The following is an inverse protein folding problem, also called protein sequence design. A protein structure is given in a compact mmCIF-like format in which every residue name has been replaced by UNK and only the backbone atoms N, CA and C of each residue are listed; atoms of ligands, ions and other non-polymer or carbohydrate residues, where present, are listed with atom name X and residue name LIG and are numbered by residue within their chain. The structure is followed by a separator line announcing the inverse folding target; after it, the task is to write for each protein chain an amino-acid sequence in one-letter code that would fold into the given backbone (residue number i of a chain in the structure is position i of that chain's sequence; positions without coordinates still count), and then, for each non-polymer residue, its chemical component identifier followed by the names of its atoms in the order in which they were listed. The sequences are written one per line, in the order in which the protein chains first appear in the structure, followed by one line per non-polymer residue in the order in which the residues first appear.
data_IF_683894189740
#
_entry.id   IF_683894189740
#
_cell.length_a   1.000
_cell.length_b   1.000
_cell.length_c   1.000
_cell.angle_alpha   90.00
_cell.angle_beta   90.00
_cell.angle_gamma   90.00
#
_symmetry.space_group_name_H-M   'P 1'
#
loop_
_entity.id
_entity.type
_entity.pdbx_description
1 polymer ?
#
# COMPACT_ATOMS: atom_id res chain seq x y z
N UNK A 1 -2.87 -5.95 -23.72
CA UNK A 1 -2.53 -5.86 -23.05
C UNK A 1 -2.21 -4.62 -22.74
N UNK A 2 -1.86 -3.27 -23.30
CA UNK A 2 -1.29 -2.02 -22.69
C UNK A 2 -2.71 -1.50 -22.35
N UNK A 3 -4.05 -1.99 -22.39
CA UNK A 3 -4.62 -0.74 -22.10
C UNK A 3 -5.15 -1.54 -20.17
N UNK A 4 -4.17 -2.96 -20.09
CA UNK A 4 -3.76 -3.89 -18.88
C UNK A 4 -2.81 -3.09 -17.88
N UNK A 5 -1.69 -2.55 -18.48
CA UNK A 5 -0.95 -2.03 -17.96
C UNK A 5 -1.30 -0.74 -17.30
N UNK A 6 -2.41 0.10 -17.89
CA UNK A 6 -2.94 1.05 -17.55
C UNK A 6 -3.52 1.30 -16.15
N UNK A 7 -4.72 0.12 -16.48
CA UNK A 7 -5.34 -0.19 -15.48
C UNK A 7 -4.59 -0.72 -14.23
N UNK A 8 -3.59 -1.39 -14.19
CA UNK A 8 -3.20 -1.60 -13.12
C UNK A 8 -2.20 -0.21 -12.20
N UNK A 9 -1.51 0.27 -13.11
CA UNK A 9 -1.40 1.88 -12.72
C UNK A 9 -2.09 2.55 -12.12
N UNK A 10 -3.45 2.90 -12.60
CA UNK A 10 -4.75 3.39 -12.02
C UNK A 10 -4.23 2.54 -11.10
N UNK A 11 -4.66 1.36 -10.68
CA UNK A 11 -5.16 0.84 -9.39
C UNK A 11 -4.14 1.32 -8.41
N UNK A 12 -2.83 0.90 -8.76
CA UNK A 12 -1.66 1.37 -8.16
C UNK A 12 -1.89 3.10 -7.38
N UNK A 13 -2.20 3.84 -8.24
CA UNK A 13 -2.23 5.37 -7.60
C UNK A 13 -3.59 5.49 -6.86
N UNK A 14 -4.62 5.10 -7.45
CA UNK A 14 -5.51 4.66 -6.28
C UNK A 14 -5.26 4.29 -4.66
N UNK A 15 -4.63 3.09 -4.88
CA UNK A 15 -4.02 2.39 -3.37
C UNK A 15 -2.95 3.43 -3.04
N UNK A 16 -2.10 3.78 -3.40
CA UNK A 16 -1.57 5.22 -3.23
C UNK A 16 -2.14 6.58 -2.38
N UNK A 17 -3.27 7.17 -2.67
CA UNK A 17 -4.21 7.89 -2.52
C UNK A 17 -4.63 7.14 -1.20
N UNK A 18 -5.12 6.10 -1.23
CA UNK A 18 -6.23 5.46 0.17
C UNK A 18 -5.19 5.53 1.22
N UNK A 19 -4.02 5.47 0.98
CA UNK A 19 -2.90 5.06 2.00
C UNK A 19 -2.23 6.67 2.59
N UNK A 20 -1.83 7.07 1.62
CA UNK A 20 -1.89 8.15 2.11
C UNK A 20 -2.53 9.32 3.01
N UNK A 21 -4.26 8.83 2.71
CA UNK A 21 -5.60 9.53 3.40
C UNK A 21 -5.19 8.54 4.93
N UNK A 22 -4.77 7.13 4.86
CA UNK A 22 -4.85 6.45 6.37
C UNK A 22 -3.64 7.39 6.92
N UNK A 23 -2.96 7.35 6.75
CA UNK A 23 -1.57 7.69 7.12
C UNK A 23 -1.49 9.37 7.54
N UNK A 24 -2.41 10.25 7.16
CA UNK A 24 -3.03 11.65 7.54
C UNK A 24 -3.62 11.32 8.71
N UNK A 25 -5.12 10.56 8.43
CA UNK A 25 -5.23 10.17 9.59
C UNK A 25 -4.66 9.76 10.84
N UNK A 26 -3.61 9.15 11.11
CA UNK A 26 -2.23 8.81 12.01
C UNK A 26 -1.11 9.20 12.29
N UNK A 27 -1.13 10.84 11.58
CA UNK A 27 -0.18 11.72 11.90
C UNK A 27 -0.27 11.98 13.43
N UNK A 28 0.35 12.80 13.59
CA UNK A 28 1.08 13.19 15.15
C UNK A 28 -0.07 13.94 15.50
N UNK A 29 -0.22 14.96 14.32
CA UNK A 29 -1.27 15.94 14.94
C UNK A 29 -2.54 15.16 14.85
N UNK A 30 -3.21 14.67 14.32
CA UNK A 30 -4.47 14.16 14.32
C UNK A 30 -4.65 13.21 15.84
N UNK A 31 -3.46 12.59 16.14
CA UNK A 31 -3.30 11.44 17.18
C UNK A 31 -3.24 12.37 18.51
N UNK A 32 -2.79 13.66 18.25
CA UNK A 32 -2.24 14.62 19.04
C UNK A 32 -4.12 15.26 19.96
N UNK A 33 -4.91 15.31 18.81
CA UNK A 33 -6.27 16.27 18.75
C UNK A 33 -6.86 15.05 19.53
N UNK A 34 -7.09 14.03 19.04
CA UNK A 34 -7.77 12.59 19.61
C UNK A 34 -7.11 12.43 21.24
N UNK A 35 -5.61 12.55 21.45
CA UNK A 35 -5.58 12.40 22.96
C UNK A 35 -6.24 13.72 24.08
N UNK A 36 -6.07 14.74 22.91
CA UNK A 36 -6.19 16.31 24.27
C UNK A 36 -7.98 16.34 24.46
N UNK A 37 -8.58 15.67 23.26
CA UNK A 37 -9.73 15.64 23.80
C UNK A 37 -10.22 14.88 24.98
N UNK A 38 -10.09 13.73 25.36
CA UNK A 38 -9.80 12.95 26.87
C UNK A 38 -9.11 13.88 27.05
N UNK A 39 -8.35 14.06 27.72
CA UNK A 39 -7.65 14.78 28.52
C UNK A 39 -7.99 16.21 28.84
N UNK A 40 -8.75 16.56 28.38
CA UNK A 40 -9.39 17.61 28.89
C UNK A 40 -10.50 17.41 29.37
N UNK A 41 -11.15 16.23 28.45
CA UNK A 41 -12.39 15.75 29.58
C UNK A 41 -12.00 15.01 30.23
N UNK A 42 -11.21 14.17 30.99
CA UNK A 42 -11.13 13.51 32.17
C UNK A 42 -10.50 14.67 33.06
N UNK A 43 -10.05 16.18 32.81
CA UNK A 43 -9.29 17.35 33.81
C UNK A 43 -10.99 17.52 34.28
N UNK A 44 -12.21 18.17 33.35
CA UNK A 44 -13.41 18.34 33.57
C UNK A 44 -14.00 17.25 34.73
N UNK A 45 -14.02 16.23 34.46
CA UNK A 45 -14.65 15.13 35.20
C UNK A 45 -13.61 15.04 36.82
N UNK A 46 -12.67 15.43 36.73
CA UNK A 46 -11.67 15.40 37.87
C UNK A 46 -11.85 16.96 38.70
N UNK A 47 -12.34 17.83 37.78
CA UNK A 47 -12.56 18.95 38.64
C UNK A 47 -14.14 18.73 38.95
N UNK A 48 -14.98 18.11 38.68
CA UNK A 48 -16.26 17.65 39.13
C UNK A 48 -16.09 17.04 40.46
N UNK A 49 -15.47 16.09 40.27
CA UNK A 49 -14.77 15.41 41.61
C UNK A 49 -14.16 16.26 42.80
N UNK A 50 -13.03 17.19 42.83
CA UNK A 50 -12.89 18.52 43.74
C UNK A 50 -14.18 19.03 44.08
N UNK A 51 -15.18 19.76 43.47
CA UNK A 51 -16.33 20.39 43.58
C UNK A 51 -17.03 19.55 44.70
N UNK A 52 -17.40 18.35 44.42
CA UNK A 52 -18.08 17.07 45.08
C UNK A 52 -17.25 17.26 46.72
N UNK A 53 -15.64 17.18 46.52
CA UNK A 53 -15.47 16.93 48.00
C UNK A 53 -15.28 18.43 48.71
N UNK A 54 -15.32 19.49 48.04
CA UNK A 54 -15.02 20.89 48.42
C UNK A 54 -16.62 20.74 49.17
N UNK A 55 -17.89 20.46 48.42
CA UNK A 55 -19.04 20.57 49.08
C UNK A 55 -18.95 19.76 50.12
N UNK A 56 -18.20 18.40 50.29
CA UNK A 56 -18.42 18.02 51.72
C UNK A 56 -17.52 18.11 52.54
N UNK A 57 -16.72 19.48 52.70
CA UNK A 57 -15.93 19.57 53.30
C UNK A 57 -16.49 20.26 54.73
N UNK A 58 -15.25 20.52 56.15
CA UNK A 58 -15.77 20.40 57.16
C UNK A 58 -16.74 19.83 57.91
N UNK A 59 -17.90 20.77 58.91
CA UNK A 59 -18.77 19.94 59.76
C UNK A 59 -19.96 19.41 58.45
N UNK A 60 -19.94 18.76 57.54
CA UNK A 60 -20.90 18.63 57.00
C UNK A 60 -21.72 17.26 57.11
N UNK A 61 -22.88 17.79 56.99
CA UNK A 61 -24.31 16.78 57.64
C UNK A 61 -24.94 16.84 56.99
N UNK A 62 -25.18 15.13 56.27
CA UNK A 62 -26.42 14.72 55.42
C UNK A 62 -27.53 15.43 55.61
N UNK A 63 -28.42 16.56 54.80
CA UNK A 63 -29.75 17.00 55.42
C UNK A 63 -30.71 16.54 55.01
N UNK A 64 -32.11 16.58 54.43
CA UNK A 64 -33.12 16.09 53.66
C UNK A 64 -33.26 16.67 52.71
N UNK A 65 -32.40 18.13 52.34
CA UNK A 65 -32.72 18.83 51.18
C UNK A 65 -31.23 19.71 50.70
N UNK A 66 -30.60 18.18 50.47
CA UNK A 66 -29.39 18.91 49.98
C UNK A 66 -29.08 18.76 48.33
N UNK A 67 -30.09 19.35 47.94
CA UNK A 67 -30.19 19.93 46.28
C UNK A 67 -28.91 20.16 45.53
N UNK A 68 -27.81 20.91 46.30
CA UNK A 68 -26.32 20.85 45.40
C UNK A 68 -25.70 19.80 45.15
N UNK A 69 -25.79 18.89 46.42
CA UNK A 69 -25.21 17.50 46.64
C UNK A 69 -26.02 16.94 45.15
N UNK A 70 -27.05 16.68 45.19
CA UNK A 70 -27.72 15.91 43.91
C UNK A 70 -27.37 16.72 42.52
N UNK A 71 -27.29 18.13 42.79
CA UNK A 71 -26.85 18.56 41.18
C UNK A 71 -25.50 18.34 41.17
N UNK A 72 -24.60 18.01 41.97
CA UNK A 72 -22.90 17.80 41.68
C UNK A 72 -22.63 16.05 41.63
N UNK A 73 -23.65 15.47 41.97
CA UNK A 73 -23.52 13.78 41.29
C UNK A 73 -24.12 13.64 40.26
N UNK A 74 -25.45 14.43 40.00
CA UNK A 74 -25.78 13.76 38.64
C UNK A 74 -24.75 14.54 37.70
N UNK A 75 -23.98 15.60 38.04
CA UNK A 75 -22.56 16.13 37.15
C UNK A 75 -21.92 15.36 36.65
N UNK A 76 -21.34 14.90 38.09
CA UNK A 76 -20.56 13.74 38.01
C UNK A 76 -20.53 12.70 37.23
N UNK A 77 -21.66 12.32 37.19
CA UNK A 77 -22.09 10.45 36.32
C UNK A 77 -22.38 11.28 34.87
N UNK A 78 -22.26 12.84 34.36
CA UNK A 78 -22.56 13.26 33.19
C UNK A 78 -21.29 13.37 32.60
N UNK A 79 -20.35 13.76 33.37
CA UNK A 79 -19.09 14.63 33.15
C UNK A 79 -18.47 12.37 32.46
N UNK A 80 -18.52 11.75 33.63
CA UNK A 80 -18.26 10.60 33.35
C UNK A 80 -18.44 9.37 32.25
N UNK A 81 -19.57 9.99 31.89
CA UNK A 81 -20.23 8.83 31.36
C UNK A 81 -19.60 9.65 29.63
N UNK A 82 -20.09 11.31 29.86
CA UNK A 82 -19.22 11.85 28.57
C UNK A 82 -17.83 11.14 28.03
N UNK A 83 -16.47 11.22 29.21
CA UNK A 83 -15.42 10.90 28.88
C UNK A 83 -15.28 9.41 28.27
N UNK A 84 -16.43 8.26 28.74
CA UNK A 84 -16.69 7.14 27.82
C UNK A 84 -17.08 7.10 26.92
N UNK A 85 -18.23 8.22 26.47
CA UNK A 85 -18.55 8.24 25.15
C UNK A 85 -17.39 8.67 24.07
N UNK A 86 -16.40 9.56 24.63
CA UNK A 86 -15.53 10.10 23.67
C UNK A 86 -14.52 9.09 23.24
N UNK A 87 -14.07 8.24 24.56
CA UNK A 87 -13.28 6.85 24.36
C UNK A 87 -13.61 5.70 23.78
N UNK A 88 -15.27 5.76 23.17
CA UNK A 88 -16.11 4.81 22.53
C UNK A 88 -15.47 5.32 21.15
N UNK A 89 -15.81 6.35 20.98
CA UNK A 89 -16.01 7.02 19.08
C UNK A 89 -14.33 7.05 18.62
N UNK A 90 -13.36 7.69 19.57
CA UNK A 90 -12.31 7.18 19.07
C UNK A 90 -11.40 5.64 18.98
N UNK A 91 -12.26 4.58 19.96
CA UNK A 91 -11.89 3.60 19.38
C UNK A 91 -12.62 2.84 18.10
N UNK A 92 -14.05 3.08 18.12
CA UNK A 92 -14.31 2.75 16.93
C UNK A 92 -13.80 3.62 15.30
N UNK A 93 -13.61 5.02 15.90
CA UNK A 93 -12.19 5.48 14.71
C UNK A 93 -11.20 4.46 14.20
N UNK A 94 -10.77 4.43 15.28
CA UNK A 94 -9.26 3.85 15.12
C UNK A 94 -9.34 2.15 14.68
N UNK A 95 -10.62 1.81 15.07
CA UNK A 95 -11.44 0.29 14.50
C UNK A 95 -11.58 0.18 13.18
N UNK A 96 -11.54 1.57 12.60
CA UNK A 96 -12.51 1.56 10.81
C UNK A 96 -10.98 1.88 10.50
N UNK A 97 -10.39 2.25 10.77
CA UNK A 97 -8.73 3.23 10.18
C UNK A 97 -7.95 1.53 10.32
N UNK A 98 -7.78 0.85 11.22
CA UNK A 98 -7.29 -0.87 11.66
C UNK A 98 -7.86 -1.37 10.12
N UNK A 99 -9.28 -1.51 10.03
CA UNK A 99 -10.31 -1.99 8.97
C UNK A 99 -9.78 -1.67 7.92
N UNK A 100 -9.82 -0.76 7.63
CA UNK A 100 -9.58 -0.13 5.76
C UNK A 100 -7.92 -0.02 5.51
N UNK A 101 -6.96 -0.57 6.70
CA UNK A 101 -5.25 -0.95 6.30
C UNK A 101 -5.46 -2.33 6.37
N UNK A 102 -5.95 -2.72 7.20
CA UNK A 102 -6.31 -4.49 6.36
C UNK A 102 -6.84 -4.76 5.01
N UNK A 103 -8.00 -4.26 4.62
CA UNK A 103 -8.74 -4.24 3.30
C UNK A 103 -7.97 -3.36 2.45
N UNK A 104 -7.30 -2.53 2.50
CA UNK A 104 -6.17 -2.09 1.47
C UNK A 104 -5.18 -2.85 0.90
N UNK A 105 -4.43 -3.94 2.26
CA UNK A 105 -3.08 -5.02 2.13
C UNK A 105 -3.95 -6.11 1.44
N UNK A 106 -5.31 -6.80 1.98
CA UNK A 106 -5.39 -7.85 1.93
C UNK A 106 -6.47 -8.11 0.44
N UNK A 107 -7.11 -7.14 0.03
CA UNK A 107 -8.52 -6.68 -0.77
C UNK A 107 -8.29 -6.44 -2.07
N UNK A 108 -7.18 -4.82 -2.09
CA UNK A 108 -6.73 -4.42 -3.24
C UNK A 108 -5.21 -4.73 -3.67
N UNK A 109 -3.90 -4.38 -2.48
CA UNK A 109 -2.79 -4.43 -3.05
C UNK A 109 -2.14 -6.00 -3.39
N UNK A 110 -2.87 -6.87 -2.22
CA UNK A 110 -2.22 -8.19 -2.65
C UNK A 110 -2.40 -8.71 -4.31
N UNK A 111 -4.31 -8.70 -4.38
CA UNK A 111 -4.79 -9.16 -5.66
C UNK A 111 -4.72 -7.96 -6.99
N UNK A 112 -3.34 -6.90 -6.49
CA UNK A 112 -2.73 -5.95 -7.51
C UNK A 112 -1.42 -7.00 -8.21
N UNK A 113 -0.69 -6.92 -6.94
CA UNK A 113 0.37 -7.55 -7.09
C UNK A 113 0.32 -9.08 -8.15
N UNK A 114 -0.91 -9.91 -7.48
CA UNK A 114 -0.95 -10.94 -8.08
C UNK A 114 -1.13 -10.59 -9.29
N UNK A 115 -2.39 -9.68 -9.97
CA UNK A 115 -1.69 -9.85 -11.24
C UNK A 115 -1.20 -9.11 -12.34
N UNK A 116 -0.05 -8.39 -11.89
CA UNK A 116 1.13 -8.06 -11.92
C UNK A 116 2.11 -8.95 -12.23
N UNK A 117 2.10 -10.11 -11.60
CA UNK A 117 3.02 -11.27 -11.96
C UNK A 117 2.27 -11.96 -12.86
N UNK A 118 1.25 -12.54 -12.50
CA UNK A 118 0.62 -13.05 -14.17
C UNK A 118 0.64 -12.38 -15.14
N UNK A 119 0.60 -11.16 -15.04
CA UNK A 119 0.26 -9.91 -16.89
C UNK A 119 1.99 -10.41 -17.33
N UNK A 120 2.95 -9.83 -16.12
CA UNK A 120 4.77 -10.30 -16.40
C UNK A 120 4.86 -11.63 -17.04
N UNK A 121 4.77 -12.59 -16.20
CA UNK A 121 4.91 -13.85 -16.40
C UNK A 121 4.41 -14.03 -18.28
N UNK A 122 2.96 -14.12 -18.06
CA UNK A 122 2.59 -13.58 -19.46
C UNK A 122 3.68 -13.20 -20.85
N UNK A 123 3.58 -11.61 -20.50
CA UNK A 123 4.98 -10.92 -21.33
C UNK A 123 6.27 -11.97 -21.46
N UNK A 124 6.56 -12.45 -20.77
CA UNK A 124 7.70 -12.96 -20.67
C UNK A 124 7.75 -14.23 -21.41
N UNK A 125 6.60 -14.52 -21.20
CA UNK A 125 5.85 -16.21 -22.18
C UNK A 125 6.17 -15.65 -23.59
N UNK A 126 5.63 -14.88 -23.87
CA UNK A 126 5.54 -14.13 -25.50
C UNK A 126 6.87 -13.34 -25.90
N UNK A 127 7.54 -13.06 -24.82
CA UNK A 127 8.89 -12.70 -25.19
C UNK A 127 9.82 -13.87 -25.88
N UNK A 128 9.49 -14.67 -24.96
CA UNK A 128 10.60 -16.32 -25.05
C UNK A 128 9.96 -16.80 -26.43
N UNK A 129 8.43 -16.97 -26.67
CA UNK A 129 8.12 -17.08 -28.70
C UNK A 129 8.43 -16.13 -29.25
N UNK A 130 8.72 -15.06 -28.81
CA UNK A 130 9.30 -14.29 -30.25
C UNK A 130 10.24 -14.32 -30.28
N UNK A 131 11.26 -14.38 -29.09
CA UNK A 131 12.50 -14.45 -29.28
C UNK A 131 13.18 -16.33 -30.04
N UNK A 132 12.02 -16.85 -29.95
CA UNK A 132 12.39 -18.49 -31.34
C UNK A 132 11.67 -17.87 -31.95
N UNK A 133 10.87 -17.44 -32.65
CA UNK A 133 10.31 -16.67 -34.21
C UNK A 133 11.04 -16.40 -34.58
N UNK A 134 12.22 -14.76 -34.62
CA UNK A 134 13.14 -14.04 -34.61
C UNK A 134 14.35 -15.18 -34.63
N UNK A 135 14.32 -16.33 -34.30
CA UNK A 135 15.47 -17.12 -34.53
C UNK A 135 15.46 -17.71 -36.11
N UNK A 136 13.89 -18.46 -35.86
CA UNK A 136 13.70 -19.35 -37.33
C UNK A 136 13.69 -18.07 -38.29
N UNK A 137 12.95 -16.77 -38.70
CA UNK A 137 12.84 -16.29 -39.32
C UNK A 137 14.17 -15.81 -40.18
N UNK A 138 15.37 -15.73 -38.67
CA UNK A 138 16.36 -15.25 -39.39
C UNK A 138 17.51 -15.98 -39.78
N UNK A 139 17.28 -17.69 -39.69
CA UNK A 139 17.71 -18.88 -40.11
C UNK A 139 16.99 -18.48 -41.55
N UNK A 140 16.10 -18.24 -42.00
CA UNK A 140 15.54 -18.64 -42.97
C UNK A 140 15.79 -17.07 -43.77
N UNK A 141 16.01 -16.10 -43.42
CA UNK A 141 16.84 -15.57 -44.10
C UNK A 141 18.19 -15.33 -44.57
N UNK A 142 19.05 -15.84 -44.12
CA UNK A 142 20.40 -16.51 -43.87
C UNK A 142 19.90 -17.52 -45.13
N UNK A 143 19.48 -18.61 -45.18
CA UNK A 143 19.05 -19.75 -46.25
C UNK A 143 18.54 -18.97 -47.56
N UNK A 144 18.00 -18.21 -47.71
CA UNK A 144 17.21 -17.74 -49.09
C UNK A 144 18.51 -16.25 -48.82
N UNK A 145 19.23 -15.88 -48.53
CA UNK A 145 20.27 -14.84 -48.88
C UNK A 145 21.70 -16.13 -49.65
N UNK A 146 21.41 -17.13 -49.07
CA UNK A 146 22.67 -18.20 -49.78
C UNK A 146 22.40 -18.48 -51.09
N UNK A 147 20.75 -19.01 -51.33
CA UNK A 147 20.16 -19.32 -52.29
C UNK A 147 20.68 -18.26 -53.44
N UNK A 148 19.81 -16.81 -53.09
CA UNK A 148 20.02 -15.83 -53.88
C UNK A 148 21.18 -16.04 -54.45
N UNK A 149 22.44 -15.66 -53.39
CA UNK A 149 23.80 -15.54 -53.76
C UNK A 149 24.40 -16.80 -54.49
N UNK A 150 23.98 -17.58 -54.38
CA UNK A 150 24.22 -19.14 -55.28
C UNK A 150 23.65 -18.73 -57.02
N UNK A 151 22.18 -18.12 -57.01
CA UNK A 151 21.45 -18.38 -57.96
C UNK A 151 21.76 -16.89 -58.85
N UNK A 152 22.54 -15.97 -58.25
CA UNK A 152 23.01 -15.23 -58.93
C UNK A 152 24.30 -15.26 -59.63
N UNK A 153 25.19 -15.65 -59.02
CA UNK A 153 26.53 -16.74 -59.70
C UNK A 153 26.23 -17.35 -60.63
N UNK A 154 25.18 -18.41 -60.77
CA UNK A 154 24.86 -19.11 -62.03
C UNK A 154 24.13 -19.04 -62.46
N UNK A 155 23.44 -17.29 -62.75
CA UNK A 155 22.76 -16.75 -63.48
C UNK A 155 23.73 -16.20 -64.06
N UNK A 156 24.70 -15.30 -63.65
CA UNK A 156 25.61 -14.40 -64.35
C UNK A 156 26.47 -15.39 -65.73
N UNK A 157 27.11 -17.20 -64.76
CA UNK A 157 27.93 -17.77 -65.68
C UNK A 157 27.46 -18.47 -66.63
N UNK A 158 25.49 -18.72 -66.64
CA UNK A 158 24.69 -18.60 -67.90
C UNK A 158 24.12 -17.40 -68.29
N UNK A 159 24.28 -16.50 -68.44
CA UNK A 159 24.54 -14.85 -69.26
C UNK A 159 25.87 -15.03 -69.94
N UNK A 160 27.10 -15.00 -69.53
CA UNK A 160 28.55 -15.23 -69.76
C UNK A 160 28.71 -16.18 -71.14
N UNK A 161 27.90 -17.62 -70.29
CA UNK A 161 27.78 -18.43 -71.54
C UNK A 161 26.98 -18.32 -72.57
N UNK A 162 25.66 -18.07 -72.58
CA UNK A 162 24.92 -17.44 -73.09
C UNK A 162 25.74 -15.98 -74.24
N UNK A 163 26.07 -15.27 -74.01
CA UNK A 163 26.74 -13.98 -74.64
C UNK A 163 27.95 -14.68 -75.27
N UNK A 164 28.94 -15.53 -74.91
CA UNK A 164 30.12 -15.82 -75.65
C UNK A 164 29.44 -16.55 -76.56
N UNK A 165 28.18 -17.66 -76.88
CA UNK A 165 27.56 -18.14 -77.39
C UNK A 165 26.74 -18.23 -78.57
N UNK A 166 26.05 -16.75 -78.40
CA UNK A 166 26.02 -15.88 -79.73
C UNK A 166 26.95 -15.57 -79.83
N UNK A 167 27.96 -14.42 -79.17
CA UNK A 167 29.53 -14.10 -80.34
C UNK A 167 29.81 -15.45 -81.10
N UNK A 168 30.02 -16.74 -80.92
CA UNK A 168 30.30 -17.64 -81.53
C UNK A 168 29.62 -18.11 -82.96
N UNK A 169 28.40 -18.38 -82.43
CA UNK A 169 27.05 -17.82 -83.59
C UNK A 169 27.69 -17.51 -84.95
N UNK A 170 28.58 -16.09 -84.81
CA UNK A 170 28.72 -15.05 -86.04
C UNK A 170 30.07 -15.72 -86.90
N UNK A 171 30.76 -17.07 -86.43
CA UNK A 171 31.66 -17.69 -86.73
C UNK A 171 31.68 -18.98 -87.24
N UNK A 172 31.22 -19.71 -85.63
CA UNK A 172 31.13 -21.33 -86.43
C UNK A 172 30.37 -22.04 -84.82
N UNK A 173 29.70 -22.82 -85.32
CA UNK A 173 28.65 -24.04 -85.23
C UNK A 173 29.19 -24.72 -83.50
N UNK A 174 28.56 -24.05 -82.31
CA UNK A 174 29.09 -24.49 -81.23
C UNK A 174 27.63 -25.00 -80.08
N UNK A 175 28.00 -26.50 -79.57
CA UNK A 175 26.80 -27.08 -79.17
C UNK A 175 27.11 -26.74 -77.33
N UNK A 176 26.58 -26.39 -76.42
CA UNK A 176 26.45 -26.46 -74.90
C UNK A 176 25.70 -27.62 -74.73
N UNK A 177 26.30 -28.73 -74.15
CA UNK A 177 25.63 -29.50 -73.21
C UNK A 177 25.24 -29.07 -71.98
N UNK A 178 23.85 -28.74 -71.78
CA UNK A 178 24.11 -28.22 -69.87
C UNK A 178 23.05 -29.55 -69.84
N UNK A 179 23.74 -30.32 -68.67
CA UNK A 179 23.21 -31.01 -67.41
C UNK A 179 22.95 -30.32 -65.98
N UNK A 180 22.24 -29.64 -65.42
CA UNK A 180 22.02 -29.20 -64.25
C UNK A 180 21.19 -29.87 -63.61
N UNK A 181 21.64 -30.37 -62.73
CA UNK A 181 21.45 -30.41 -61.37
C UNK A 181 21.32 -29.19 -60.91
N UNK A 182 20.32 -28.98 -60.38
CA UNK A 182 19.78 -27.78 -59.20
C UNK A 182 20.90 -28.10 -58.05
N UNK A 183 22.06 -27.11 -57.71
CA UNK A 183 23.30 -27.36 -56.66
C UNK A 183 24.47 -27.47 -57.78
N UNK A 184 25.05 -27.93 -58.56
CA UNK A 184 26.16 -28.01 -59.09
C UNK A 184 26.74 -27.60 -60.26
N UNK A 185 27.70 -27.37 -60.81
CA UNK A 185 27.98 -26.67 -62.09
C UNK A 185 29.05 -28.07 -62.61
N UNK A 186 28.20 -28.96 -63.24
CA UNK A 186 29.39 -30.18 -64.40
C UNK A 186 29.61 -29.89 -65.83
N UNK A 187 30.33 -29.67 -66.59
CA UNK A 187 30.06 -29.52 -67.85
C UNK A 187 29.95 -30.95 -68.90
N UNK A 188 30.35 -29.96 -70.21
CA UNK A 188 31.02 -30.82 -71.35
C UNK A 188 30.82 -29.94 -72.64
N UNK A 189 32.07 -29.39 -73.69
CA UNK A 189 31.74 -28.84 -74.96
C UNK A 189 31.47 -30.32 -75.55
N UNK A 190 30.65 -30.25 -76.16
CA UNK A 190 30.65 -31.26 -77.65
C UNK A 190 30.36 -30.85 -79.22
N UNK A 191 30.96 -31.25 -79.54
CA UNK A 191 31.86 -30.29 -80.87
C UNK A 191 30.38 -30.86 -82.14
N UNK A 192 29.59 -31.53 -81.83
CA UNK A 192 27.76 -32.13 -82.73
C UNK A 192 26.99 -32.01 -82.45
N UNK A 193 26.29 -30.97 -82.35
CA UNK A 193 25.33 -30.63 -82.33
C UNK A 193 24.01 -29.02 -82.63
N UNK A 194 23.67 -28.60 -83.71
CA UNK A 194 22.25 -28.05 -83.95
C UNK A 194 22.39 -26.22 -83.54
N UNK A 195 21.39 -25.81 -84.24
CA UNK A 195 21.08 -24.25 -83.92
C UNK A 195 20.25 -24.47 -82.40
N UNK A 196 19.46 -25.67 -82.04
CA UNK A 196 18.65 -25.55 -80.57
C UNK A 196 19.12 -25.46 -79.31
N UNK A 197 20.33 -25.73 -79.79
CA UNK A 197 21.48 -25.03 -78.01
C UNK A 197 21.12 -23.85 -78.01
N UNK A 198 21.03 -22.86 -78.40
CA UNK A 198 21.09 -21.49 -78.12
C UNK A 198 19.70 -20.97 -77.64
N UNK A 199 18.39 -21.76 -78.28
CA UNK A 199 17.17 -21.62 -77.79
C UNK A 199 17.21 -22.45 -76.24
N UNK A 200 17.51 -23.80 -76.24
CA UNK A 200 17.75 -24.19 -74.81
C UNK A 200 18.33 -23.27 -73.95
N UNK A 201 19.63 -22.69 -74.19
CA UNK A 201 20.52 -22.00 -73.07
C UNK A 201 19.73 -20.41 -72.80
N UNK A 202 18.68 -20.20 -73.70
CA UNK A 202 18.17 -18.95 -73.79
C UNK A 202 16.68 -18.97 -72.87
N UNK A 203 16.28 -20.19 -72.78
CA UNK A 203 15.06 -20.70 -71.96
C UNK A 203 15.69 -20.88 -70.69
N UNK A 204 16.65 -21.63 -70.33
CA UNK A 204 17.27 -21.45 -69.07
C UNK A 204 17.86 -20.60 -68.21
N UNK A 205 18.38 -19.87 -68.76
CA UNK A 205 18.70 -18.01 -68.65
C UNK A 205 17.38 -17.52 -68.19
N UNK A 206 16.04 -17.46 -68.84
CA UNK A 206 15.23 -17.25 -68.37
C UNK A 206 14.30 -17.67 -66.94
N UNK A 207 14.63 -19.17 -67.34
CA UNK A 207 13.98 -19.61 -65.92
C UNK A 207 14.30 -19.68 -64.69
N UNK A 208 16.14 -19.32 -64.32
CA UNK A 208 16.79 -19.12 -63.94
C UNK A 208 16.55 -17.36 -62.98
N UNK A 209 16.41 -16.13 -64.12
CA UNK A 209 15.84 -15.07 -64.00
C UNK A 209 14.66 -15.13 -63.11
N UNK A 210 13.56 -15.88 -63.71
CA UNK A 210 12.59 -15.80 -62.99
C UNK A 210 12.54 -16.28 -61.65
N UNK A 211 13.36 -17.58 -61.23
CA UNK A 211 13.47 -18.68 -60.21
C UNK A 211 13.81 -17.28 -59.09
N UNK A 212 14.82 -16.86 -59.48
CA UNK A 212 15.92 -15.69 -58.92
C UNK A 212 15.02 -14.51 -58.51
N UNK A 213 14.08 -14.38 -59.18
CA UNK A 213 13.27 -12.97 -58.92
C UNK A 213 11.90 -13.62 -57.70
N UNK A 214 11.98 -14.63 -58.06
CA UNK A 214 10.78 -15.38 -56.82
C UNK A 214 11.83 -15.61 -55.37
N UNK A 215 12.98 -16.07 -55.35
CA UNK A 215 13.64 -16.04 -54.32
C UNK A 215 14.01 -14.41 -53.72
N UNK A 216 14.61 -13.48 -54.55
CA UNK A 216 14.51 -12.40 -54.32
C UNK A 216 13.48 -11.65 -53.57
N UNK A 217 12.25 -12.17 -53.95
CA UNK A 217 10.66 -11.70 -53.49
C UNK A 217 10.41 -12.01 -52.20
N UNK A 218 10.46 -13.60 -51.78
CA UNK A 218 10.89 -14.50 -50.52
C UNK A 218 11.75 -13.95 -49.53
N UNK A 219 13.07 -13.73 -50.08
CA UNK A 219 14.06 -13.19 -48.93
C UNK A 219 13.52 -11.50 -48.37
N UNK A 220 13.09 -10.49 -49.36
CA UNK A 220 12.43 -8.97 -48.88
C UNK A 220 11.36 -9.86 -48.15
N UNK A 221 10.59 -10.50 -48.14
CA UNK A 221 9.53 -10.72 -47.16
C UNK A 221 9.91 -11.20 -45.99
N UNK A 222 10.71 -12.37 -46.31
CA UNK A 222 11.34 -12.83 -44.48
C UNK A 222 12.70 -11.44 -43.79
N UNK A 223 13.03 -10.76 -44.72
CA UNK A 223 13.37 -9.60 -43.81
C UNK A 223 12.35 -8.58 -43.18
N UNK A 224 11.50 -8.27 -43.88
CA UNK A 224 10.30 -7.49 -43.89
C UNK A 224 9.58 -7.76 -42.06
N UNK A 225 9.26 -9.54 -42.07
CA UNK A 225 8.91 -10.50 -41.48
C UNK A 225 9.88 -9.72 -40.00
N UNK A 226 11.15 -10.31 -40.10
CA UNK A 226 12.06 -9.85 -39.47
C UNK A 226 12.25 -8.91 -38.61
N UNK A 227 12.05 -7.30 -39.23
CA UNK A 227 11.84 -6.66 -38.76
C UNK A 227 10.67 -5.79 -37.95
N UNK A 228 9.54 -6.69 -38.36
CA UNK A 228 8.29 -6.60 -37.60
C UNK A 228 8.61 -7.42 -36.47
N UNK A 229 9.22 -8.84 -36.14
CA UNK A 229 9.22 -9.77 -35.26
C UNK A 229 10.23 -8.43 -34.34
N UNK A 230 11.14 -7.70 -34.52
CA UNK A 230 12.65 -7.46 -33.85
C UNK A 230 11.46 -5.75 -33.23
N UNK A 231 10.57 -5.50 -34.01
CA UNK A 231 9.72 -4.38 -33.41
C UNK A 231 8.80 -4.87 -32.24
N UNK A 232 8.29 -6.00 -32.43
CA UNK A 232 7.27 -6.39 -31.11
C UNK A 232 8.65 -6.81 -30.14
N UNK A 233 9.66 -7.31 -30.30
CA UNK A 233 10.10 -7.65 -29.01
C UNK A 233 10.73 -6.33 -28.25
N UNK A 234 11.12 -5.07 -28.54
CA UNK A 234 11.50 -4.17 -28.32
C UNK A 234 10.20 -3.64 -26.95
N UNK A 235 8.76 -3.75 -28.28
CA UNK A 235 7.46 -3.35 -27.65
C UNK A 235 7.65 -4.50 -26.39
N UNK A 236 7.31 -5.75 -26.05
CA UNK A 236 7.55 -6.30 -25.12
C UNK A 236 8.18 -6.39 -24.21
N UNK A 237 9.38 -6.07 -24.22
CA UNK A 237 10.66 -5.30 -23.23
C UNK A 237 10.24 -4.98 -22.90
N UNK A 238 9.46 -3.28 -23.67
CA UNK A 238 9.62 -2.34 -22.98
C UNK A 238 8.32 -2.56 -21.98
N UNK A 239 7.46 -3.42 -22.20
CA UNK A 239 6.07 -3.48 -21.37
C UNK A 239 6.49 -4.33 -20.07
N UNK A 240 7.48 -5.57 -20.51
CA UNK A 240 7.71 -6.12 -19.07
C UNK A 240 8.28 -5.10 -17.77
N UNK A 241 9.30 -4.31 -18.64
CA UNK A 241 10.19 -3.10 -17.93
C UNK A 241 9.15 -1.92 -16.50
N UNK A 242 7.95 -1.74 -17.48
CA UNK A 242 6.75 -0.67 -16.63
C UNK A 242 5.77 -2.07 -15.66
N UNK A 243 5.92 -3.16 -16.45
CA UNK A 243 5.26 -3.83 -15.21
C UNK A 243 6.04 -4.24 -13.84
N UNK A 244 7.60 -4.44 -14.35
CA UNK A 244 8.23 -4.64 -13.07
C UNK A 244 9.12 -3.04 -12.06
N UNK A 245 8.54 -1.86 -13.09
CA UNK A 245 8.82 -0.73 -12.03
C UNK A 245 7.42 -0.81 -11.27
N UNK A 246 6.57 -1.07 -11.73
CA UNK A 246 4.67 -1.19 -10.61
C UNK A 246 5.03 -2.15 -9.59
N UNK A 247 5.82 -3.17 -9.94
CA UNK A 247 5.75 -4.23 -8.91
C UNK A 247 6.81 -3.87 -7.87
N UNK A 248 7.90 -2.90 -8.00
CA UNK A 248 8.67 -2.23 -7.17
C UNK A 248 8.71 -1.23 -6.50
N UNK A 249 6.95 -0.53 -6.68
CA UNK A 249 6.62 0.43 -5.95
C UNK A 249 5.13 -0.32 -5.30
N UNK A 250 5.19 -1.44 -4.94
CA UNK A 250 4.04 -2.15 -4.16
C UNK A 250 4.89 -2.43 -3.26
N UNK A 251 6.33 -3.40 -3.06
CA UNK A 251 7.03 -3.70 -1.92
C UNK A 251 6.99 -2.10 -0.64
N UNK A 252 7.00 -1.06 -1.13
CA UNK A 252 7.28 -0.03 -0.19
C UNK A 252 5.85 0.17 0.30
N UNK A 253 4.51 0.35 -0.80
CA UNK A 253 3.50 0.33 -0.25
C UNK A 253 2.99 -1.24 1.02
N UNK A 254 3.48 -2.03 0.54
CA UNK A 254 2.77 -3.36 1.57
C UNK A 254 4.07 -2.60 2.88
N UNK A 255 4.76 -2.21 3.32
CA UNK A 255 5.50 -2.13 4.31
C UNK A 255 4.76 -0.74 5.17
N UNK A 256 4.52 0.33 4.39
CA UNK A 256 4.06 1.43 4.67
C UNK A 256 2.18 1.12 5.34
N UNK A 257 1.70 0.06 4.49
CA UNK A 257 0.25 -0.51 4.76
C UNK A 257 0.52 -0.98 5.83
N UNK A 258 1.30 -2.46 6.25
CA UNK A 258 2.10 -2.96 7.60
C UNK A 258 1.77 -1.91 9.21
N UNK A 259 3.06 -1.10 8.43
CA UNK A 259 3.38 0.10 9.22
C UNK A 259 2.21 1.15 10.09
N UNK A 260 1.28 1.21 9.27
CA UNK A 260 -0.17 1.97 9.57
C UNK A 260 -1.26 0.46 10.57
N UNK A 261 -1.11 -1.05 9.48
CA UNK A 261 -1.98 -1.66 10.50
C UNK A 261 -1.37 -1.36 12.11
N UNK A 262 -0.15 -1.68 12.47
CA UNK A 262 0.68 -2.26 13.24
C UNK A 262 0.64 -0.74 14.33
N UNK A 263 0.63 0.77 14.18
CA UNK A 263 0.25 2.14 14.59
C UNK A 263 -0.98 1.33 15.11
N UNK A 264 -2.07 1.40 14.58
CA UNK A 264 -3.06 1.30 14.51
C UNK A 264 -3.88 0.34 15.63
N UNK A 265 -3.43 -0.96 15.71
CA UNK A 265 -3.54 -1.55 16.45
C UNK A 265 -2.97 -1.39 18.24
N UNK A 266 -1.53 -1.19 17.77
CA UNK A 266 -0.82 -0.05 19.14
C UNK A 266 -1.92 0.96 19.79
N UNK A 267 -2.59 2.19 18.65
CA UNK A 267 -3.07 2.62 19.33
C UNK A 267 -4.78 2.32 20.15
N UNK A 268 -5.24 1.01 19.26
CA UNK A 268 -6.34 0.28 19.80
C UNK A 268 -6.51 -0.43 20.82
N UNK A 269 -5.68 -1.05 21.44
CA UNK A 269 -4.78 -1.75 22.42
C UNK A 269 -5.18 -0.79 23.38
N UNK A 270 -4.32 0.84 23.33
CA UNK A 270 -4.12 2.10 24.42
C UNK A 270 -5.59 2.36 25.09
N UNK A 271 -6.31 2.15 24.08
CA UNK A 271 -7.25 2.97 24.25
C UNK A 271 -8.61 2.14 24.75
N UNK A 272 -8.58 0.82 24.52
CA UNK A 272 -8.97 0.03 25.86
C UNK A 272 -8.96 -0.15 26.97
N UNK A 273 -7.57 0.16 27.25
CA UNK A 273 -7.68 0.07 28.93
C UNK A 273 -7.59 1.19 29.12
N UNK A 274 -7.47 2.32 28.44
CA UNK A 274 -8.36 4.02 28.98
C UNK A 274 -9.48 3.79 28.92
N UNK A 275 -10.32 2.84 28.09
CA UNK A 275 -12.00 2.90 28.11
C UNK A 275 -11.92 2.00 29.85
N UNK A 276 -11.29 0.77 29.77
CA UNK A 276 -11.84 0.12 30.96
C UNK A 276 -11.74 1.02 32.10
N UNK A 277 -10.63 1.39 32.48
CA UNK A 277 -10.58 2.41 33.28
C UNK A 277 -11.79 3.60 33.58
N UNK A 278 -11.98 4.29 32.42
CA UNK A 278 -12.86 5.40 32.48
C UNK A 278 -14.43 4.76 32.75
N UNK A 279 -15.02 3.08 32.21
CA UNK A 279 -16.23 2.67 32.67
C UNK A 279 -15.86 2.40 34.05
N UNK A 280 -14.92 1.89 34.62
CA UNK A 280 -14.98 1.55 35.91
C UNK A 280 -15.12 3.06 36.96
N UNK A 281 -14.48 4.21 36.16
CA UNK A 281 -14.88 5.44 37.02
C UNK A 281 -16.29 5.39 36.95
N UNK A 282 -16.83 6.05 35.93
CA UNK A 282 -18.17 6.29 35.45
C UNK A 282 -19.45 5.19 36.29
N UNK A 283 -19.23 3.64 36.04
CA UNK A 283 -20.17 3.01 37.28
C UNK A 283 -19.90 3.54 38.65
N UNK A 284 -19.05 3.86 39.19
CA UNK A 284 -18.36 3.98 40.69
C UNK A 284 -19.35 5.31 41.00
N UNK A 285 -19.14 6.07 39.72
CA UNK A 285 -19.70 7.76 39.47
C UNK A 285 -21.34 7.14 40.26
N UNK A 286 -22.11 6.45 38.97
CA UNK A 286 -23.15 6.12 39.21
C UNK A 286 -24.00 5.34 40.37
N UNK A 287 -22.74 4.64 41.05
CA UNK A 287 -23.22 4.03 42.24
C UNK A 287 -23.24 4.65 43.39
N UNK A 288 -22.23 5.87 43.65
CA UNK A 288 -21.97 6.49 44.32
C UNK A 288 -23.38 7.89 44.33
N UNK A 289 -23.62 8.30 43.16
CA UNK A 289 -24.87 9.00 42.89
C UNK A 289 -26.27 8.20 43.26
N UNK A 290 -26.02 6.79 43.00
CA UNK A 290 -27.81 6.28 43.88
C UNK A 290 -27.61 6.09 45.04
N UNK A 291 -26.20 5.73 45.83
CA UNK A 291 -26.39 5.37 46.96
C UNK A 291 -26.39 6.67 48.02
N UNK A 292 -25.99 7.81 47.63
CA UNK A 292 -26.13 8.47 48.48
C UNK A 292 -27.46 9.55 48.09
N UNK A 293 -28.25 9.42 46.92
CA UNK A 293 -29.66 9.67 46.85
C UNK A 293 -30.81 9.18 47.08
N UNK A 294 -30.63 7.61 47.09
CA UNK A 294 -31.68 6.63 47.05
C UNK A 294 -31.20 6.35 48.59
N UNK A 295 -30.11 5.90 49.31
CA UNK A 295 -29.85 5.04 50.43
C UNK A 295 -29.61 6.10 51.81
N UNK A 296 -29.39 7.24 51.18
CA UNK A 296 -29.62 8.75 52.38
C UNK A 296 -30.61 8.53 53.70
N UNK A 297 -31.59 7.80 53.11
CA UNK A 297 -32.92 7.89 54.30
C UNK A 297 -32.96 7.85 55.63
N UNK A 298 -31.50 7.73 56.26
CA UNK A 298 -31.01 7.47 57.70
C UNK A 298 -29.52 7.35 58.34
N UNK A 299 -28.60 7.51 57.31
CA UNK A 299 -27.08 7.21 57.86
C UNK A 299 -25.91 7.09 56.97
N UNK A 300 -26.08 7.62 55.74
CA UNK A 300 -24.89 7.96 54.90
C UNK A 300 -23.71 8.91 55.73
N UNK A 301 -22.50 8.73 55.98
CA UNK A 301 -21.52 9.51 56.11
C UNK A 301 -20.74 9.98 55.15
N UNK A 302 -19.75 11.07 55.96
CA UNK A 302 -18.92 12.03 55.39
C UNK A 302 -18.06 10.49 54.55
N UNK A 303 -17.71 9.71 55.80
CA UNK A 303 -16.38 8.81 55.33
C UNK A 303 -17.02 7.72 54.29
N UNK A 304 -17.98 7.82 53.68
CA UNK A 304 -18.58 6.87 52.85
C UNK A 304 -19.05 7.47 51.42
N UNK A 305 -19.04 8.86 51.41
CA UNK A 305 -18.90 9.81 50.03
C UNK A 305 -17.38 9.99 50.09
N UNK A 306 -16.17 10.10 51.01
CA UNK A 306 -15.08 10.66 50.64
C UNK A 306 -14.64 8.82 50.07
N UNK A 307 -14.88 7.87 50.88
CA UNK A 307 -14.42 6.65 49.86
C UNK A 307 -15.13 6.37 48.28
N UNK A 308 -16.07 6.59 48.43
CA UNK A 308 -16.30 6.46 46.68
C UNK A 308 -16.56 7.62 45.73
N UNK A 309 -15.53 8.54 46.68
CA UNK A 309 -14.48 10.04 45.63
C UNK A 309 -13.67 9.11 45.22
N UNK A 310 -12.64 8.76 46.36
CA UNK A 310 -11.60 7.77 46.04
C UNK A 310 -11.72 6.68 45.13
N UNK A 311 -12.63 5.57 45.64
CA UNK A 311 -13.00 4.67 44.24
C UNK A 311 -12.85 5.51 43.06
N UNK A 312 -13.69 6.62 42.81
CA UNK A 312 -14.11 6.84 41.17
C UNK A 312 -12.27 7.73 40.53
N UNK A 313 -12.41 8.40 41.98
CA UNK A 313 -10.69 8.97 41.74
C UNK A 313 -9.43 7.75 41.34
N UNK A 314 -9.26 6.05 41.42
CA UNK A 314 -8.39 5.06 41.62
C UNK A 314 -8.65 4.46 39.92
N UNK A 315 -9.53 4.86 39.62
CA UNK A 315 -9.94 4.36 38.02
C UNK A 315 -10.03 5.46 37.01
N UNK A 316 -9.69 6.60 37.32
CA UNK A 316 -9.13 8.28 36.52
C UNK A 316 -7.60 8.08 35.75
N UNK A 317 -7.45 7.34 34.71
CA UNK A 317 -6.23 7.66 34.17
C UNK A 317 -5.30 8.84 34.50
N UNK A 318 -4.33 8.76 34.82
CA UNK A 318 -3.32 9.78 35.06
C UNK A 318 -2.87 10.26 33.62
N UNK A 319 -3.01 11.85 33.24
CA UNK A 319 -2.11 12.62 32.68
C UNK A 319 -1.45 14.09 32.88
N UNK A 320 -1.06 14.94 32.32
CA UNK A 320 -0.15 16.16 32.45
C UNK A 320 -0.87 17.38 32.58
N UNK A 321 -2.41 16.51 31.85
CA UNK A 321 -3.47 17.95 32.09
C UNK A 321 -4.74 17.70 33.27
N UNK A 322 -4.57 16.79 33.69
CA UNK A 322 -5.31 16.22 34.82
C UNK A 322 -5.05 16.12 36.24
N UNK A 323 -3.53 15.88 36.47
CA UNK A 323 -2.82 15.59 37.51
C UNK A 323 -2.76 16.85 38.47
N UNK A 324 -2.86 17.70 38.10
CA UNK A 324 -2.85 19.04 39.25
C UNK A 324 -4.18 18.93 39.48
N UNK A 325 -5.33 19.08 39.05
CA UNK A 325 -6.58 18.61 39.40
C UNK A 325 -6.83 17.35 40.30
N UNK A 326 -5.96 16.07 39.89
CA UNK A 326 -5.94 15.37 41.00
C UNK A 326 -5.22 15.61 42.69
N UNK A 327 -4.25 16.11 42.31
CA UNK A 327 -3.70 16.43 43.55
C UNK A 327 -4.32 17.97 44.21
N UNK A 328 -5.08 18.52 44.00
CA UNK A 328 -5.80 19.53 44.61
C UNK A 328 -7.17 18.85 44.89
N UNK A 329 -8.48 17.62 44.23
CA UNK A 329 -9.06 16.94 44.74
C UNK A 329 -8.40 16.11 46.14
N UNK A 330 -7.34 15.43 45.95
CA UNK A 330 -6.72 15.23 47.12
C UNK A 330 -6.56 15.33 48.38
N UNK A 331 -6.00 17.00 48.19
CA UNK A 331 -5.78 17.64 49.15
C UNK A 331 -7.12 18.07 49.86
N UNK A 332 -8.00 19.02 49.18
CA UNK A 332 -8.93 19.25 49.57
C UNK A 332 -9.82 18.08 50.24
N UNK A 333 -9.61 16.56 50.00
CA UNK A 333 -10.11 15.42 50.88
C UNK A 333 -9.66 15.13 52.00
N UNK A 334 -8.41 15.21 52.07
CA UNK A 334 -7.53 15.58 53.55
C UNK A 334 -7.53 16.51 54.34
N UNK A 335 -8.00 17.65 54.17
CA UNK A 335 -7.75 19.06 54.53
C UNK A 335 -9.54 19.02 54.84
N UNK A 336 -10.26 18.37 54.18
CA UNK A 336 -11.87 18.94 54.62
C UNK A 336 -12.74 18.07 55.80
N UNK A 337 -12.02 17.41 56.28
CA UNK A 337 -12.04 16.53 58.01
C UNK A 337 -11.91 18.07 58.87
N UNK A 338 -11.16 18.99 58.34
CA UNK A 338 -10.93 19.82 59.76
C UNK A 338 -9.89 19.55 61.13
N UNK A 339 -10.71 19.59 61.98
CA UNK A 339 -9.79 19.33 63.05
C UNK A 339 -10.30 17.89 63.24
N UNK A 340 -11.33 17.12 62.81
CA UNK A 340 -11.18 16.14 62.84
C UNK A 340 -9.82 14.84 62.04
N UNK A 341 -9.95 13.46 63.24
CA UNK A 341 -8.64 12.72 62.58
C UNK A 341 -9.05 12.07 61.09
N UNK A 342 -8.28 12.19 60.04
CA UNK A 342 -8.36 11.65 58.79
C UNK A 342 -8.90 9.99 58.96
N UNK A 343 -9.53 9.27 58.37
CA UNK A 343 -9.63 7.73 58.86
C UNK A 343 -7.80 6.91 57.91
N UNK A 344 -7.56 6.49 58.63
CA UNK A 344 -6.34 5.91 58.09
C UNK A 344 -6.71 5.40 56.59
N UNK A 345 -7.52 4.39 56.59
CA UNK A 345 -7.79 4.28 55.26
C UNK A 345 -7.91 4.89 53.68
N UNK A 346 -8.41 6.32 53.90
CA UNK A 346 -8.60 7.46 53.52
C UNK A 346 -7.29 7.99 52.92
N UNK A 347 -6.36 8.25 54.22
CA UNK A 347 -5.55 8.94 54.24
C UNK A 347 -4.38 8.26 53.20
N UNK A 348 -4.18 6.90 53.80
CA UNK A 348 -3.04 5.78 53.05
C UNK A 348 -3.50 5.90 51.18
N UNK A 349 -4.98 5.64 50.62
CA UNK A 349 -5.35 5.90 49.75
C UNK A 349 -5.18 7.03 48.72
N UNK A 350 -5.04 8.67 49.74
CA UNK A 350 -4.67 9.62 49.11
C UNK A 350 -3.83 9.97 49.06
N UNK A 351 -2.92 9.67 49.44
CA UNK A 351 -1.25 9.63 49.82
C UNK A 351 -0.97 7.97 48.71
N UNK A 352 -1.20 7.85 48.31
CA UNK A 352 -1.03 6.42 47.20
C UNK A 352 -0.69 7.26 45.68
N UNK A 353 -2.14 7.69 45.62
CA UNK A 353 -2.51 8.53 44.31
C UNK A 353 -1.71 10.09 44.31
N UNK A 354 -1.28 10.36 45.44
CA UNK A 354 -0.49 11.73 44.90
C UNK A 354 1.01 11.49 44.74
N UNK A 355 1.10 10.58 45.35
CA UNK A 355 2.63 9.77 44.70
C UNK A 355 2.60 9.49 43.66
N UNK A 356 1.15 8.81 42.65
CA UNK A 356 1.08 8.89 41.63
C UNK A 356 0.76 9.85 40.69
N UNK A 357 0.01 10.96 41.08
CA UNK A 357 -0.18 12.05 40.17
C UNK A 357 1.19 13.20 39.79
N UNK A 358 1.85 12.87 41.34
CA UNK A 358 3.43 13.15 41.50
C UNK A 358 4.36 12.97 40.09
N UNK A 359 4.15 11.69 40.06
CA UNK A 359 5.12 11.79 38.38
C UNK A 359 4.84 12.37 37.24
N UNK A 360 3.60 12.72 37.25
CA UNK A 360 3.51 13.85 36.21
C UNK A 360 3.79 15.64 36.60
N UNK A 361 4.48 16.23 35.76
CA UNK A 361 4.96 17.21 35.87
C UNK A 361 3.54 18.49 35.57
N UNK A 362 3.44 19.57 36.21
CA UNK A 362 2.53 20.49 36.14
C UNK A 362 3.01 20.98 34.72
N UNK A 363 2.37 20.68 33.82
CA UNK A 363 2.19 21.90 32.46
C UNK A 363 1.66 22.43 32.89
N UNK A 364 1.99 24.55 32.39
CA UNK A 364 1.39 25.10 31.90
C UNK A 364 1.20 24.96 30.53
N UNK A 365 0.39 24.28 29.67
CA UNK A 365 0.68 24.13 28.02
C UNK A 365 0.29 25.28 27.34
N UNK A 366 1.43 25.88 27.07
CA UNK A 366 1.68 27.00 26.28
C UNK A 366 1.90 26.34 24.93
N UNK A 367 0.59 26.35 24.05
CA UNK A 367 0.53 25.40 22.27
C UNK A 367 0.84 27.08 21.45
N UNK A 368 2.59 27.03 21.45
CA UNK A 368 3.15 27.86 20.20
C UNK A 368 4.86 27.74 20.83
N UNK A 369 5.57 26.69 20.62
CA UNK A 369 6.86 26.70 20.42
C UNK A 369 6.84 25.85 19.27
N UNK A 370 6.56 25.78 18.06
CA UNK A 370 7.11 25.11 16.95
C UNK A 370 8.95 25.76 16.88
N UNK A 371 10.01 24.77 17.52
CA UNK A 371 11.44 25.15 17.27
C UNK A 371 11.38 25.05 15.48
N UNK A 372 11.22 25.41 15.00
CA UNK A 372 12.13 25.80 13.55
C UNK A 372 13.65 25.84 13.47
N UNK A 373 14.42 24.54 13.83
CA UNK A 373 15.50 24.81 13.65
C UNK A 373 15.44 24.93 11.92
N UNK A 374 16.05 25.76 11.35
CA UNK A 374 16.22 26.43 10.71
C UNK A 374 17.03 27.36 10.16
#
# INVERSE_FOLDING_TARGET
MENAILAHRQSLAEIQTELEGLDAALTVDAATTRSEAISCALKVGTDSLYNLSALISGDFELTHDDGQLKVALDCLVTKFNHITELADSQLAEIGRLHSDGIELRNAKLRPLQDKLDESKSELEAQLTRNREAITATSNTVNVLQGSVDTMDRAHRSLQDKLSEAERVHDTVNIAVSIAIPIWGIVGLIDKTSSPGAVFKLRKHVNETRNELHREKTALEKARESLKTERGQQVELENQVSRLQAMLSEIAPLENQVTETIEKTDMLQQAIIVVKQQLAAAAQRAAQLSNTVLVTAHASFTKQEICTGILDIAEQVPLDFRNSNEMKLLLNELLSGYGNAVVPAAIESRANELLEAAAKYPSIEWHPTEIVTES
#
